data_IF_455228696128
#
_entry.id   IF_455228696128
#
_cell.length_a   1.000
_cell.length_b   1.000
_cell.length_c   1.000
_cell.angle_alpha   90.00
_cell.angle_beta   90.00
_cell.angle_gamma   90.00
#
_symmetry.space_group_name_H-M   'P 1'
#
loop_
_entity.id
_entity.type
_entity.pdbx_description
1 polymer ?
#
# COMPACT_ATOMS: atom_id res chain seq x y z
N UNK A 1 46.96 66.77 31.89
CA UNK A 1 45.62 66.76 32.51
C UNK A 1 45.49 68.27 33.66
N UNK A 2 44.08 68.60 33.48
CA UNK A 2 42.94 68.09 32.39
C UNK A 2 42.11 68.73 31.73
N UNK A 3 41.89 68.54 30.49
CA UNK A 3 40.37 68.05 30.23
C UNK A 3 39.10 69.12 31.14
N UNK A 4 38.15 69.48 30.11
CA UNK A 4 36.96 69.29 29.73
C UNK A 4 36.97 70.39 28.57
N UNK A 5 36.09 69.86 27.51
CA UNK A 5 34.84 69.49 27.03
C UNK A 5 33.49 70.03 27.46
N UNK A 6 33.32 70.94 25.86
CA UNK A 6 31.47 71.13 26.01
C UNK A 6 31.24 71.17 24.50
N UNK A 7 30.64 69.74 23.96
CA UNK A 7 30.02 69.53 23.06
C UNK A 7 29.00 69.31 23.07
N UNK A 8 28.14 69.80 21.46
CA UNK A 8 26.71 70.53 21.41
C UNK A 8 26.08 69.33 21.43
N UNK A 9 24.63 68.97 22.10
CA UNK A 9 24.06 67.96 22.19
C UNK A 9 23.12 68.50 20.87
N UNK A 10 23.22 67.42 19.57
CA UNK A 10 22.20 67.06 18.81
C UNK A 10 21.29 65.89 18.76
N UNK A 11 20.54 65.82 19.27
CA UNK A 11 19.04 65.02 19.42
C UNK A 11 18.78 64.03 17.91
N UNK A 12 19.14 62.60 18.10
CA UNK A 12 18.88 61.88 17.29
C UNK A 12 17.79 61.33 17.38
N UNK A 13 16.28 61.87 16.81
CA UNK A 13 15.20 60.80 16.89
C UNK A 13 15.05 60.17 15.49
N UNK A 14 15.35 58.90 15.81
CA UNK A 14 15.69 58.81 14.26
C UNK A 14 15.64 57.30 14.06
N UNK A 15 15.55 56.27 15.01
CA UNK A 15 16.36 54.54 14.90
C UNK A 15 14.56 54.17 15.38
N UNK A 16 13.66 54.30 15.69
CA UNK A 16 12.55 53.60 16.39
C UNK A 16 11.60 53.45 14.81
N UNK A 17 11.39 54.06 14.00
CA UNK A 17 10.43 53.89 13.13
C UNK A 17 10.66 53.40 11.79
N UNK A 18 11.66 52.96 11.64
CA UNK A 18 12.57 52.11 10.68
C UNK A 18 12.60 50.42 11.52
N UNK A 19 12.77 50.69 12.57
CA UNK A 19 12.78 48.95 13.03
C UNK A 19 11.22 48.80 12.84
N UNK A 20 10.25 49.30 13.03
CA UNK A 20 9.01 48.50 13.12
C UNK A 20 8.05 48.59 11.84
N UNK A 21 8.95 49.60 10.65
CA UNK A 21 8.62 49.32 9.02
C UNK A 21 8.97 47.91 8.75
N UNK A 22 10.10 47.44 9.15
CA UNK A 22 10.74 46.52 8.92
C UNK A 22 10.27 45.33 9.08
N UNK A 23 10.01 45.08 10.73
CA UNK A 23 8.98 44.46 10.93
C UNK A 23 7.79 44.33 10.60
N UNK A 24 7.17 45.25 10.16
CA UNK A 24 5.44 44.96 10.07
C UNK A 24 5.71 44.46 8.07
N UNK A 25 6.53 44.73 7.50
CA UNK A 25 7.00 44.48 6.35
C UNK A 25 7.21 43.04 5.83
N UNK A 26 7.99 42.84 7.18
CA UNK A 26 8.63 41.33 7.36
C UNK A 26 7.79 40.33 7.70
N UNK A 27 6.80 40.79 8.54
CA UNK A 27 5.38 39.97 9.18
C UNK A 27 4.39 39.89 8.05
N UNK A 28 4.07 40.81 7.04
CA UNK A 28 3.18 41.20 5.82
C UNK A 28 3.89 40.21 4.68
N UNK A 29 5.03 39.75 4.38
CA UNK A 29 5.55 39.10 3.83
C UNK A 29 5.71 37.41 4.16
N UNK A 30 5.27 37.59 5.50
CA UNK A 30 5.26 36.15 6.19
C UNK A 30 3.85 35.17 5.93
N UNK A 31 2.79 36.38 5.50
CA UNK A 31 1.66 36.22 5.91
C UNK A 31 0.61 35.89 3.84
N UNK A 32 1.78 36.19 3.14
CA UNK A 32 1.26 36.22 1.70
C UNK A 32 2.30 35.31 0.75
N UNK A 33 2.39 33.98 1.10
CA UNK A 33 2.95 33.21 0.61
C UNK A 33 1.53 32.42 -0.39
N UNK A 34 1.52 32.75 -2.22
CA UNK A 34 0.04 32.38 -2.72
C UNK A 34 -0.13 30.87 -2.34
N UNK A 35 -1.16 30.83 -1.82
CA UNK A 35 -1.52 29.68 -1.62
C UNK A 35 -2.29 28.81 -2.84
N UNK A 36 -1.24 28.72 -4.39
CA UNK A 36 -2.42 28.10 -5.27
C UNK A 36 -2.43 26.33 -5.65
N UNK A 37 -3.22 26.14 -4.35
CA UNK A 37 -3.33 24.95 -4.69
C UNK A 37 -4.67 24.54 -3.45
N UNK A 38 -5.75 26.33 -3.71
CA UNK A 38 -6.86 25.09 -3.21
C UNK A 38 -7.99 24.66 -4.42
N UNK A 39 -7.29 23.51 -4.69
CA UNK A 39 -8.11 22.22 -5.21
C UNK A 39 -8.99 22.22 -3.74
N UNK A 40 -10.60 22.64 -4.42
CA UNK A 40 -11.83 22.29 -3.25
C UNK A 40 -11.96 21.24 -2.15
N UNK A 41 -10.69 20.57 -1.93
CA UNK A 41 -11.51 19.61 -0.58
C UNK A 41 -11.66 20.30 0.71
N UNK A 42 -11.96 19.21 1.21
CA UNK A 42 -12.33 19.04 3.04
C UNK A 42 -11.11 19.66 3.69
N UNK A 43 -10.83 20.41 4.69
CA UNK A 43 -9.48 20.65 5.20
C UNK A 43 -9.34 19.54 6.01
N UNK A 44 -8.14 18.98 5.75
CA UNK A 44 -7.27 18.11 6.59
C UNK A 44 -7.69 18.23 8.13
N UNK A 45 -8.30 17.07 8.43
CA UNK A 45 -8.94 16.87 10.11
C UNK A 45 -8.32 15.37 10.20
N UNK A 46 -8.19 14.98 11.70
CA UNK A 46 -8.38 14.25 12.39
C UNK A 46 -8.99 13.18 11.60
N UNK A 47 -8.70 11.47 11.41
CA UNK A 47 -9.50 10.69 11.53
C UNK A 47 -9.37 8.99 11.75
N UNK A 48 -10.43 8.30 12.03
CA UNK A 48 -10.17 7.25 12.34
C UNK A 48 -11.41 6.19 11.92
N UNK A 49 -11.02 4.96 12.01
CA UNK A 49 -12.33 4.02 12.03
C UNK A 49 -13.72 3.96 12.88
N UNK A 50 -14.66 4.61 12.10
CA UNK A 50 -16.00 5.16 13.35
C UNK A 50 -16.65 3.71 13.23
N UNK A 51 -17.09 3.11 12.15
CA UNK A 51 -17.56 1.76 12.03
C UNK A 51 -17.22 0.60 10.72
N UNK A 52 -17.57 -0.24 10.46
CA UNK A 52 -16.86 -1.33 9.61
C UNK A 52 -17.98 -2.37 9.70
N UNK A 53 -17.99 -3.47 8.36
CA UNK A 53 -19.00 -4.38 8.63
C UNK A 53 -17.71 -5.16 7.52
N UNK A 54 -18.03 -6.85 7.59
CA UNK A 54 -17.89 -7.67 6.38
C UNK A 54 -18.53 -7.48 5.34
N UNK A 55 -17.85 -7.53 3.91
CA UNK A 55 -18.24 -7.58 2.80
C UNK A 55 -18.66 -8.68 2.19
N UNK A 56 -19.42 -9.75 2.34
CA UNK A 56 -20.15 -11.02 2.08
C UNK A 56 -20.43 -11.12 0.19
N UNK A 57 -20.91 -10.23 -0.38
CA UNK A 57 -21.23 -10.16 -1.37
C UNK A 57 -19.54 -10.33 -2.52
N UNK A 58 -18.54 -9.14 -1.97
CA UNK A 58 -17.10 -9.36 -2.78
C UNK A 58 -16.51 -10.71 -2.53
N UNK A 59 -16.21 -10.89 -1.12
CA UNK A 59 -16.07 -12.00 -0.35
C UNK A 59 -16.52 -13.63 -1.02
N UNK A 60 -17.89 -13.49 -1.28
CA UNK A 60 -18.27 -14.67 -1.82
C UNK A 60 -18.18 -14.85 -3.43
N UNK A 61 -17.99 -13.48 -4.03
CA UNK A 61 -17.82 -13.40 -5.87
C UNK A 61 -16.68 -14.03 -6.40
N UNK A 62 -15.38 -13.89 -4.89
CA UNK A 62 -14.40 -14.61 -5.15
C UNK A 62 -14.32 -16.01 -5.11
N UNK A 63 -15.18 -16.36 -3.74
CA UNK A 63 -14.91 -17.62 -3.64
C UNK A 63 -15.77 -18.31 -4.62
N UNK A 64 -16.83 -18.10 -5.24
CA UNK A 64 -17.41 -18.57 -6.28
C UNK A 64 -16.96 -18.67 -7.53
N UNK A 65 -16.10 -17.80 -7.90
CA UNK A 65 -14.84 -17.43 -9.14
C UNK A 65 -13.96 -18.61 -8.85
N UNK A 66 -13.68 -18.69 -7.31
CA UNK A 66 -12.40 -19.95 -7.25
C UNK A 66 -12.78 -21.56 -7.28
N UNK A 67 -14.27 -21.65 -6.86
CA UNK A 67 -14.49 -23.00 -7.00
C UNK A 67 -15.01 -23.16 -7.93
N UNK A 68 -15.66 -22.30 -9.13
CA UNK A 68 -15.56 -22.53 -10.62
C UNK A 68 -14.66 -23.72 -11.50
N UNK A 69 -15.07 -24.92 -11.33
CA UNK A 69 -14.44 -26.23 -11.43
C UNK A 69 -14.62 -26.28 -13.37
N UNK A 70 -15.32 -25.23 -14.22
CA UNK A 70 -15.12 -25.56 -15.29
C UNK A 70 -13.90 -24.89 -15.86
N UNK A 71 -12.92 -24.34 -15.73
CA UNK A 71 -11.80 -23.92 -16.15
C UNK A 71 -10.53 -24.52 -15.22
N UNK A 72 -9.83 -25.21 -15.84
CA UNK A 72 -8.36 -25.79 -15.00
C UNK A 72 -7.12 -25.13 -14.68
N UNK A 73 -7.47 -23.89 -15.41
CA UNK A 73 -6.09 -23.12 -15.01
C UNK A 73 -6.29 -21.78 -14.03
N UNK A 74 -7.57 -21.75 -13.71
CA UNK A 74 -8.14 -20.67 -12.82
C UNK A 74 -7.59 -20.03 -11.77
N UNK A 75 -7.74 -19.08 -11.30
CA UNK A 75 -7.04 -18.34 -10.07
C UNK A 75 -8.13 -19.26 -9.04
N UNK A 76 -7.41 -19.59 -8.20
CA UNK A 76 -8.25 -20.59 -7.03
C UNK A 76 -7.68 -19.83 -5.41
N UNK A 77 -7.27 -19.39 -5.10
CA UNK A 77 -7.00 -18.22 -4.37
C UNK A 77 -5.02 -17.50 -4.31
N UNK A 78 -5.24 -16.32 -3.54
CA UNK A 78 -3.94 -15.47 -3.79
C UNK A 78 -3.73 -14.40 -2.80
N UNK A 79 -2.61 -14.28 -2.63
CA UNK A 79 -2.10 -12.96 -1.32
C UNK A 79 -2.37 -11.47 -2.51
N UNK A 80 -2.24 -10.28 -1.96
CA UNK A 80 -2.01 -9.21 -1.81
C UNK A 80 -3.60 -8.23 -2.22
N UNK A 81 -4.21 -9.15 -3.38
CA UNK A 81 -5.11 -8.34 -3.71
C UNK A 81 -5.32 -7.38 -4.08
N UNK A 82 -4.81 -6.46 -4.68
CA UNK A 82 -4.46 -4.99 -5.67
C UNK A 82 -5.51 -5.04 -6.27
N UNK A 83 -6.41 -3.85 -6.35
CA UNK A 83 -7.11 -3.53 -7.60
C UNK A 83 -7.13 -2.06 -8.10
N UNK A 84 -6.81 -2.24 -9.86
CA UNK A 84 -7.00 -0.73 -10.34
C UNK A 84 -8.38 -0.75 -11.55
N UNK A 85 -9.09 0.15 -11.53
CA UNK A 85 -10.32 0.97 -12.34
C UNK A 85 -9.47 1.08 -13.80
N UNK A 86 -10.37 0.01 -14.53
CA UNK A 86 -9.55 0.21 -16.06
C UNK A 86 -10.58 1.34 -16.70
N UNK A 87 -9.39 2.39 -17.89
CA UNK A 87 -10.63 3.29 -18.49
C UNK A 87 -12.15 2.97 -19.52
N UNK A 88 -12.14 1.53 -19.44
CA UNK A 88 -13.12 0.50 -20.25
C UNK A 88 -14.12 0.21 -19.06
N UNK A 89 -14.16 0.79 -17.77
CA UNK A 89 -14.85 0.22 -17.09
C UNK A 89 -15.06 -1.35 -16.12
N UNK A 90 -13.98 -1.76 -16.59
CA UNK A 90 -13.79 -3.01 -16.39
C UNK A 90 -12.63 -3.06 -14.53
N UNK A 91 -12.54 -3.95 -14.11
CA UNK A 91 -11.17 -3.78 -12.85
C UNK A 91 -10.37 -4.81 -12.98
N UNK A 92 -9.10 -4.23 -13.04
CA UNK A 92 -8.02 -5.41 -12.75
C UNK A 92 -7.77 -5.66 -11.58
N UNK A 93 -7.28 -6.79 -11.28
CA UNK A 93 -7.46 -7.66 -9.78
C UNK A 93 -5.96 -8.48 -9.96
N UNK A 94 -4.78 -8.08 -9.15
CA UNK A 94 -3.48 -8.38 -8.92
C UNK A 94 -3.07 -9.03 -7.58
N UNK A 95 -2.92 -10.18 -7.79
CA UNK A 95 -2.61 -10.90 -6.72
C UNK A 95 -1.08 -10.97 -6.89
N UNK A 96 -0.27 -11.46 -5.83
CA UNK A 96 1.09 -12.26 -5.52
C UNK A 96 1.01 -13.72 -5.22
N UNK A 97 1.70 -14.18 -4.73
CA UNK A 97 1.54 -15.87 -4.48
C UNK A 97 0.09 -16.07 -4.84
N UNK A 98 0.16 -17.22 -5.12
CA UNK A 98 -1.52 -17.69 -6.30
C UNK A 98 -1.50 -19.23 -6.10
N UNK A 99 -2.55 -19.63 -6.16
CA UNK A 99 -2.92 -21.24 -6.05
C UNK A 99 -4.02 -20.88 -7.61
N UNK A 100 -3.68 -21.79 -8.77
CA UNK A 100 -4.54 -21.85 -9.70
C UNK A 100 -5.25 -23.34 -9.84
N UNK A 101 -5.91 -23.63 -10.89
CA UNK A 101 -6.41 -25.33 -11.10
C UNK A 101 -7.73 -25.13 -10.33
N UNK A 102 -7.93 -26.42 -10.24
CA UNK A 102 -9.26 -26.83 -9.61
C UNK A 102 -9.12 -27.17 -8.08
N UNK A 103 -10.05 -26.95 -7.62
CA UNK A 103 -11.47 -26.69 -6.27
C UNK A 103 -12.24 -27.95 -6.07
N UNK A 104 -12.28 -28.59 -4.98
CA UNK A 104 -12.96 -29.93 -4.82
C UNK A 104 -13.90 -29.15 -3.35
N UNK A 105 -15.22 -29.66 -4.31
CA UNK A 105 -16.35 -29.85 -3.30
C UNK A 105 -16.39 -30.32 -1.91
N UNK A 106 -16.62 -30.09 -0.83
CA UNK A 106 -16.91 -30.25 0.36
C UNK A 106 -17.36 -31.69 0.76
N UNK A 107 -17.26 -32.64 1.66
CA UNK A 107 -16.26 -32.13 2.33
C UNK A 107 -15.16 -32.42 2.08
N UNK A 108 -13.58 -32.25 2.60
CA UNK A 108 -12.56 -32.38 2.43
C UNK A 108 -11.40 -33.55 2.95
N UNK A 109 -10.60 -33.76 2.74
CA UNK A 109 -10.18 -35.06 3.10
C UNK A 109 -10.01 -35.70 4.56
N UNK A 110 -10.18 -34.66 5.21
CA UNK A 110 -10.37 -34.92 6.87
C UNK A 110 -11.76 -35.00 7.19
N UNK A 111 -12.90 -34.79 6.08
CA UNK A 111 -14.36 -35.41 6.53
C UNK A 111 -14.63 -33.54 7.44
N UNK A 112 -13.69 -32.64 6.62
CA UNK A 112 -14.93 -31.28 7.14
C UNK A 112 -14.99 -30.72 6.30
N UNK A 113 -16.34 -29.63 6.62
CA UNK A 113 -17.52 -28.83 5.75
C UNK A 113 -16.69 -27.75 4.10
N UNK A 114 -15.25 -27.85 4.09
CA UNK A 114 -14.77 -27.14 3.62
C UNK A 114 -14.66 -27.81 1.98
N UNK A 115 -13.91 -26.29 1.15
CA UNK A 115 -13.68 -26.72 -0.29
C UNK A 115 -12.41 -26.82 -0.35
N UNK A 116 -11.80 -27.63 -0.91
CA UNK A 116 -10.38 -28.00 -0.85
C UNK A 116 -9.40 -28.12 -1.90
N UNK A 117 -8.23 -28.15 -2.10
CA UNK A 117 -6.94 -28.44 -3.18
C UNK A 117 -6.44 -29.54 -3.00
N UNK A 118 -6.10 -30.08 -3.99
CA UNK A 118 -4.56 -30.94 -3.68
C UNK A 118 -3.50 -30.04 -3.53
N UNK A 119 -3.00 -31.06 -2.73
CA UNK A 119 -1.45 -29.87 -2.44
C UNK A 119 -0.40 -30.19 -3.23
N UNK A 120 -0.76 -30.24 -4.44
CA UNK A 120 0.38 -30.39 -5.72
C UNK A 120 -0.70 -29.22 -6.69
N UNK A 121 -1.63 -28.67 -6.41
CA UNK A 121 -2.12 -27.37 -6.67
C UNK A 121 -1.03 -26.28 -7.48
N UNK A 122 -1.44 -26.12 -8.93
CA UNK A 122 -0.18 -25.17 -9.72
C UNK A 122 0.13 -23.83 -8.16
N UNK A 123 1.36 -23.29 -8.30
CA UNK A 123 0.95 -22.12 -7.67
C UNK A 123 2.23 -21.53 -8.02
N UNK A 124 1.84 -20.19 -8.42
CA UNK A 124 2.44 -19.34 -8.92
C UNK A 124 2.90 -17.79 -8.38
N UNK A 125 3.83 -17.07 -8.55
CA UNK A 125 4.38 -15.87 -7.62
C UNK A 125 3.22 -14.96 -7.56
N UNK A 126 2.47 -14.56 -9.13
CA UNK A 126 1.69 -13.64 -9.00
C UNK A 126 0.93 -13.92 -10.56
N UNK A 127 -0.33 -13.58 -10.47
CA UNK A 127 -1.44 -13.49 -11.20
C UNK A 127 -2.25 -12.31 -11.34
N UNK A 128 -3.55 -12.21 -12.03
CA UNK A 128 -4.74 -11.24 -12.71
C UNK A 128 -5.78 -11.98 -12.49
N UNK A 129 -7.12 -11.13 -12.32
CA UNK A 129 -7.99 -11.59 -12.34
C UNK A 129 -8.99 -10.30 -13.03
N UNK A 130 -9.71 -10.01 -13.64
CA UNK A 130 -10.71 -9.22 -14.64
C UNK A 130 -11.65 -9.38 -14.07
N UNK A 131 -12.40 -8.30 -13.26
CA UNK A 131 -13.83 -8.06 -13.58
C UNK A 131 -14.36 -7.50 -14.39
N UNK A 132 -15.10 -7.94 -15.33
CA UNK A 132 -16.27 -7.00 -16.44
C UNK A 132 -16.98 -6.09 -15.61
N UNK A 133 -17.78 -5.44 -17.05
CA UNK A 133 -18.09 -4.41 -16.68
C UNK A 133 -19.30 -4.54 -16.14
N UNK A 134 -20.33 -5.72 -15.88
CA UNK A 134 -21.54 -6.18 -15.54
C UNK A 134 -21.15 -6.39 -13.66
N UNK A 135 -19.65 -5.74 -13.66
CA UNK A 135 -19.16 -6.29 -12.36
C UNK A 135 -18.81 -7.93 -11.63
N UNK A 136 -18.75 -8.51 -12.53
CA UNK A 136 -18.75 -10.13 -12.66
C UNK A 136 -17.20 -10.68 -12.76
N UNK A 137 -16.52 -11.23 -11.87
CA UNK A 137 -15.35 -11.94 -12.10
C UNK A 137 -15.52 -12.65 -13.78
N UNK A 138 -15.08 -12.47 -14.12
CA UNK A 138 -14.67 -12.90 -15.47
C UNK A 138 -13.37 -14.02 -16.11
N UNK A 139 -12.32 -13.57 -15.85
CA UNK A 139 -11.25 -14.45 -16.37
C UNK A 139 -10.31 -14.68 -15.74
N UNK A 140 -9.31 -15.13 -15.42
CA UNK A 140 -7.93 -14.93 -14.76
C UNK A 140 -6.94 -15.07 -16.42
N UNK A 141 -6.09 -14.23 -16.12
CA UNK A 141 -4.79 -14.10 -17.21
C UNK A 141 -3.88 -15.13 -17.37
N UNK A 142 -3.47 -15.15 -18.77
CA UNK A 142 -2.29 -16.21 -18.19
C UNK A 142 -1.24 -15.81 -17.15
N UNK A 143 -0.61 -16.77 -16.95
CA UNK A 143 -0.42 -17.27 -15.21
C UNK A 143 1.02 -17.81 -15.51
N UNK A 144 2.21 -16.85 -14.48
CA UNK A 144 2.34 -15.67 -13.88
C UNK A 144 2.48 -15.02 -14.91
N UNK A 145 1.48 -13.85 -14.60
CA UNK A 145 1.75 -12.64 -15.79
C UNK A 145 2.96 -11.48 -15.88
N UNK A 146 3.70 -12.10 -14.77
CA UNK A 146 5.25 -11.09 -15.07
C UNK A 146 5.84 -12.78 -14.45
N UNK A 147 6.86 -12.69 -15.52
CA UNK A 147 7.56 -13.57 -15.50
C UNK A 147 9.08 -13.92 -14.12
N UNK A 148 9.50 -14.27 -13.51
CA UNK A 148 10.91 -14.49 -12.79
C UNK A 148 12.03 -13.53 -13.42
N UNK A 149 12.20 -12.75 -12.42
CA UNK A 149 13.20 -12.01 -13.29
C UNK A 149 15.04 -12.98 -13.36
N UNK A 150 15.15 -14.11 -12.50
CA UNK A 150 16.10 -14.88 -12.61
C UNK A 150 15.87 -16.01 -11.70
N UNK A 151 16.64 -16.88 -11.98
CA UNK A 151 16.03 -18.31 -10.94
C UNK A 151 15.96 -17.79 -9.37
N UNK A 152 15.51 -18.17 -8.57
CA UNK A 152 15.34 -17.89 -7.15
C UNK A 152 15.18 -16.70 -6.92
N UNK A 153 14.46 -16.25 -8.31
CA UNK A 153 14.18 -14.54 -7.77
C UNK A 153 12.12 -14.54 -8.23
N UNK A 154 11.53 -13.81 -7.60
CA UNK A 154 10.15 -13.38 -8.29
C UNK A 154 9.83 -11.75 -7.89
N UNK A 155 8.46 -11.58 -8.58
CA UNK A 155 7.69 -10.46 -8.80
C UNK A 155 6.62 -10.65 -8.00
N UNK A 156 5.89 -9.98 -7.18
CA UNK A 156 4.75 -9.69 -6.77
C UNK A 156 3.99 -7.91 -7.04
N UNK A 157 3.23 -7.94 -7.50
CA UNK A 157 2.58 -6.86 -7.95
C UNK A 157 1.96 -6.69 -6.95
N UNK A 158 2.06 -5.37 -6.36
CA UNK A 158 1.99 -5.02 -4.85
C UNK A 158 1.06 -3.03 -4.89
N UNK A 159 0.84 -2.68 -6.15
CA UNK A 159 0.05 -1.32 -6.54
C UNK A 159 -0.13 -1.46 -8.15
N UNK A 160 -1.26 -0.60 -8.68
CA UNK A 160 -1.43 -0.67 -10.14
C UNK A 160 -1.84 0.91 -10.14
N UNK A 161 -1.91 1.58 -11.25
CA UNK A 161 -1.82 3.03 -11.81
C UNK A 161 -2.69 2.71 -13.16
N UNK A 162 -3.42 3.32 -13.61
CA UNK A 162 -3.96 3.69 -14.90
C UNK A 162 -3.16 5.53 -15.04
N UNK A 163 -2.29 5.60 -15.79
CA UNK A 163 -1.82 7.09 -16.29
C UNK A 163 -1.39 7.21 -18.05
N UNK A 164 -1.32 8.22 -18.24
CA UNK A 164 -1.01 8.45 -19.77
C UNK A 164 0.65 7.78 -19.87
N UNK A 165 0.57 7.00 -21.06
CA UNK A 165 2.00 6.37 -21.33
C UNK A 165 3.09 6.96 -21.45
N UNK A 166 3.42 8.61 -21.67
CA UNK A 166 4.17 9.58 -21.40
C UNK A 166 3.41 10.55 -20.84
N UNK A 167 4.47 12.16 -20.09
CA UNK A 167 3.44 12.77 -20.25
C UNK A 167 2.80 13.89 -21.23
N UNK A 168 1.51 14.23 -21.42
CA UNK A 168 0.78 14.37 -22.33
C UNK A 168 0.11 13.98 -23.47
N UNK A 169 0.81 12.54 -23.49
CA UNK A 169 0.30 11.31 -24.06
C UNK A 169 -1.24 11.72 -24.00
N UNK A 170 -2.31 11.14 -25.12
CA UNK A 170 -3.80 10.59 -25.00
C UNK A 170 -3.84 8.97 -24.60
N UNK A 171 -2.13 8.22 -24.82
CA UNK A 171 -2.85 6.84 -24.92
C UNK A 171 -2.59 6.80 -23.29
N UNK A 172 -3.34 5.73 -22.43
CA UNK A 172 -3.64 5.07 -21.48
C UNK A 172 -2.77 3.76 -21.24
N UNK A 173 -1.97 4.03 -20.28
CA UNK A 173 -1.34 2.52 -19.94
C UNK A 173 -1.73 1.93 -18.29
N UNK A 174 -1.81 0.67 -17.90
CA UNK A 174 -1.49 0.23 -16.40
C UNK A 174 -0.28 0.00 -16.38
N UNK A 175 0.26 0.99 -15.49
CA UNK A 175 1.37 0.98 -14.60
C UNK A 175 1.27 -0.15 -13.22
N UNK A 176 2.58 -1.06 -13.15
CA UNK A 176 1.87 -2.19 -12.20
C UNK A 176 3.88 -1.94 -11.09
N UNK A 177 3.68 -1.49 -9.81
CA UNK A 177 4.44 -1.39 -8.84
C UNK A 177 4.66 -3.28 -8.67
N UNK A 178 5.63 -3.40 -8.55
CA UNK A 178 6.28 -4.75 -8.64
C UNK A 178 7.41 -4.92 -7.11
N UNK A 179 7.50 -5.90 -6.36
CA UNK A 179 8.57 -6.18 -5.13
C UNK A 179 8.89 -7.27 -6.26
N UNK A 180 10.37 -6.98 -6.17
CA UNK A 180 11.08 -7.99 -6.80
C UNK A 180 12.16 -8.86 -5.07
N UNK A 181 11.84 -10.00 -5.00
CA UNK A 181 12.30 -10.87 -4.12
C UNK A 181 13.66 -11.91 -4.28
N UNK A 182 14.71 -12.23 -3.83
CA UNK A 182 15.18 -13.52 -4.17
C UNK A 182 15.14 -14.30 -3.16
N UNK A 183 15.19 -15.41 -2.92
CA UNK A 183 15.66 -16.80 -1.99
C UNK A 183 16.31 -16.21 -0.37
N UNK A 184 15.65 -16.52 0.36
CA UNK A 184 16.13 -15.68 1.79
C UNK A 184 16.31 -16.81 2.40
N UNK A 185 17.43 -16.74 3.87
CA UNK A 185 16.97 -17.40 5.01
C UNK A 185 16.38 -17.02 6.19
N UNK A 186 16.16 -17.32 7.15
CA UNK A 186 15.18 -16.64 8.44
C UNK A 186 15.97 -15.81 8.61
N UNK A 187 15.68 -14.65 8.85
CA UNK A 187 14.44 -14.22 9.04
C UNK A 187 13.48 -13.60 7.91
N UNK A 188 14.06 -13.76 6.80
CA UNK A 188 13.68 -13.21 5.36
C UNK A 188 12.88 -15.24 4.19
N UNK A 189 12.00 -15.32 5.04
CA UNK A 189 11.53 -16.76 4.93
C UNK A 189 10.65 -16.48 3.70
N UNK A 190 10.08 -15.36 3.55
CA UNK A 190 8.98 -15.03 2.30
C UNK A 190 10.22 -14.05 1.41
N UNK A 191 11.50 -14.68 1.15
CA UNK A 191 11.97 -13.45 0.45
C UNK A 191 12.47 -12.77 0.98
N UNK A 192 14.40 -12.33 0.43
CA UNK A 192 14.98 -11.60 1.03
C UNK A 192 14.43 -10.13 -0.10
N UNK A 193 14.20 -8.42 0.34
CA UNK A 193 13.81 -7.66 -0.21
C UNK A 193 14.88 -7.38 -1.29
N UNK A 194 14.86 -7.12 -2.66
CA UNK A 194 15.71 -7.00 -4.13
C UNK A 194 15.41 -5.26 -4.11
N UNK A 195 14.42 -5.16 -5.04
CA UNK A 195 14.30 -4.44 -5.85
C UNK A 195 12.58 -3.86 -5.83
N UNK A 196 12.60 -2.30 -6.09
CA UNK A 196 11.28 -1.84 -6.69
C UNK A 196 11.09 -1.77 -8.36
N UNK A 197 10.05 -2.37 -9.02
CA UNK A 197 10.40 -2.24 -10.67
C UNK A 197 8.41 -2.01 -10.98
N UNK A 198 9.07 -1.37 -12.06
CA UNK A 198 7.44 -1.37 -12.97
C UNK A 198 7.38 -1.85 -14.05
N UNK A 199 6.29 -2.62 -14.21
CA UNK A 199 5.66 -2.62 -15.31
C UNK A 199 4.67 -2.28 -16.37
N UNK A 200 4.60 -2.01 -17.53
CA UNK A 200 3.89 -1.64 -18.24
C UNK A 200 2.98 -2.73 -19.04
N UNK A 201 2.04 -2.56 -19.30
CA UNK A 201 0.73 -3.14 -19.65
C UNK A 201 -0.39 -2.27 -20.73
N UNK A 202 -0.36 -3.10 -21.66
CA UNK A 202 -1.15 -2.26 -23.14
C UNK A 202 -2.80 -2.04 -22.11
N UNK A 203 -3.52 -0.97 -22.82
CA UNK A 203 -4.91 -1.14 -22.83
C UNK A 203 -5.63 -1.11 -24.63
N UNK A 204 -6.76 -2.17 -24.44
CA UNK A 204 -7.38 -2.75 -23.20
C UNK A 204 -7.20 -3.95 -22.83
N UNK A 205 -5.60 -4.47 -23.84
CA UNK A 205 -5.60 -5.37 -24.05
C UNK A 205 -4.58 -6.48 -22.82
N UNK A 206 -4.30 -5.49 -22.10
CA UNK A 206 -3.54 -6.32 -20.58
C UNK A 206 -2.22 -7.04 -20.92
N UNK A 207 -1.51 -6.97 -21.86
CA UNK A 207 -0.61 -7.27 -22.42
C UNK A 207 0.49 -6.80 -21.46
N UNK A 208 1.65 -7.64 -21.11
CA UNK A 208 3.08 -6.73 -20.30
C UNK A 208 4.09 -6.38 -21.65
N UNK A 209 4.12 -5.25 -21.19
CA UNK A 209 4.90 -4.92 -23.10
C UNK A 209 6.59 -4.65 -22.16
N UNK A 210 6.64 -4.36 -20.86
CA UNK A 210 7.83 -3.93 -20.34
C UNK A 210 7.50 -3.85 -19.08
N UNK A 211 9.42 -3.91 -18.13
CA UNK A 211 9.43 -4.05 -16.73
C UNK A 211 10.54 -3.04 -16.64
N UNK A 212 10.58 -2.40 -15.69
CA UNK A 212 11.78 -0.91 -15.43
C UNK A 212 12.10 -1.14 -14.18
N UNK A 213 13.27 -1.06 -13.68
CA UNK A 213 13.62 -1.09 -12.52
C UNK A 213 13.91 0.39 -12.26
N UNK A 214 12.82 0.61 -11.25
CA UNK A 214 13.30 1.96 -10.47
C UNK A 214 14.09 2.16 -9.37
N UNK A 215 14.49 1.08 -8.54
CA UNK A 215 15.09 1.28 -7.31
C UNK A 215 15.88 0.11 -7.15
N UNK A 216 17.27 -0.59 -7.21
CA UNK A 216 17.72 -1.40 -7.41
C UNK A 216 18.50 -1.25 -5.90
N UNK A 217 18.16 -2.33 -4.54
CA UNK A 217 18.80 -2.12 -3.58
C UNK A 217 19.25 -3.64 -3.32
N UNK A 218 19.93 -4.70 -3.76
CA UNK A 218 20.94 -5.59 -3.93
C UNK A 218 22.28 -5.16 -2.99
N UNK A 219 22.51 -3.67 -3.80
CA UNK A 219 24.29 -3.64 -3.16
C UNK A 219 24.18 -2.91 -1.87
N UNK A 220 22.85 -2.89 -1.36
CA UNK A 220 22.34 -2.42 0.15
C UNK A 220 22.60 -3.81 1.05
N UNK A 221 24.27 -3.90 1.77
CA UNK A 221 24.61 -5.15 2.13
C UNK A 221 23.52 -5.86 3.38
N UNK A 222 23.13 -4.61 4.22
CA UNK A 222 21.95 -4.98 5.40
C UNK A 222 20.43 -5.02 4.82
N UNK A 223 19.71 -6.60 4.54
CA UNK A 223 18.45 -6.50 4.15
C UNK A 223 17.22 -5.59 4.62
N UNK A 224 17.23 -5.83 6.15
CA UNK A 224 16.78 -5.26 7.02
C UNK A 224 16.36 -3.35 6.64
N UNK A 225 17.42 -2.89 5.78
CA UNK A 225 17.52 -1.19 5.56
C UNK A 225 17.17 -1.36 3.61
N UNK A 226 16.53 -2.16 3.44
CA UNK A 226 15.95 -1.88 1.98
C UNK A 226 14.60 -1.63 2.17
N UNK A 227 13.76 -0.62 1.48
CA UNK A 227 12.97 -0.04 1.59
C UNK A 227 12.38 -0.64 0.18
N UNK A 228 11.14 -1.31 -0.12
CA UNK A 228 10.70 -1.60 -1.36
C UNK A 228 9.18 -0.46 -1.60
N UNK A 229 9.62 0.24 -2.34
CA UNK A 229 7.88 0.91 -2.54
C UNK A 229 7.17 0.38 -3.65
N UNK A 230 6.10 1.44 -2.83
CA UNK A 230 4.98 0.36 -3.89
C UNK A 230 3.92 -0.69 -3.30
N UNK A 231 3.89 -0.32 -1.68
CA UNK A 231 2.51 -0.87 -0.91
C UNK A 231 1.49 -0.08 -1.30
N UNK A 232 1.45 0.98 -2.10
CA UNK A 232 0.09 2.00 -1.94
C UNK A 232 0.71 3.00 -3.37
N UNK A 233 0.07 3.78 -3.98
CA UNK A 233 0.47 5.04 -4.35
C UNK A 233 -0.67 5.82 -4.74
N UNK A 234 -0.33 6.86 -4.78
CA UNK A 234 -1.55 7.98 -4.12
C UNK A 234 -1.57 9.63 -5.31
N UNK A 235 -2.33 9.68 -5.73
CA UNK A 235 -2.10 10.81 -6.73
C UNK A 235 -2.92 12.17 -5.94
N UNK A 236 -1.87 13.09 -5.93
CA UNK A 236 -2.41 14.39 -5.71
C UNK A 236 -1.12 15.79 -5.99
N UNK A 237 -2.01 16.81 -6.67
CA UNK A 237 -1.11 17.98 -7.17
C UNK A 237 0.21 17.64 -8.00
N UNK A 238 -0.60 17.06 -9.35
CA UNK A 238 0.81 16.77 -10.30
C UNK A 238 1.28 15.59 -9.87
N UNK A 239 1.43 14.86 -8.77
CA UNK A 239 2.28 13.98 -8.61
C UNK A 239 1.74 12.48 -7.69
N UNK A 240 1.99 11.59 -8.34
CA UNK A 240 2.10 10.20 -7.57
C UNK A 240 2.83 9.51 -6.43
N UNK A 241 2.03 10.10 -5.35
CA UNK A 241 2.68 9.60 -3.86
C UNK A 241 3.02 7.80 -3.96
N UNK A 242 4.06 7.56 -3.51
CA UNK A 242 4.28 5.73 -3.84
C UNK A 242 5.24 5.40 -2.18
N UNK A 243 4.33 4.79 -1.43
CA UNK A 243 4.63 4.57 0.01
C UNK A 243 5.24 2.88 -0.17
N UNK A 244 6.04 2.69 0.58
CA UNK A 244 7.09 1.78 0.96
C UNK A 244 7.44 1.36 2.26
N UNK A 245 7.87 0.30 2.44
CA UNK A 245 8.32 -0.65 3.84
C UNK A 245 9.56 -0.52 3.93
N UNK A 246 9.76 -0.89 4.95
CA UNK A 246 11.30 -1.68 5.45
C UNK A 246 11.09 -3.13 5.84
N UNK A 247 11.83 -4.09 5.35
CA UNK A 247 11.54 -5.37 6.11
C UNK A 247 12.43 -5.01 7.19
N UNK A 248 12.36 -4.67 7.89
CA UNK A 248 13.17 -4.89 9.62
C UNK A 248 12.88 -5.54 10.44
N UNK A 249 13.87 -5.94 11.37
CA UNK A 249 13.28 -6.83 12.53
C UNK A 249 12.70 -6.51 13.67
N UNK A 250 12.76 -5.61 13.88
CA UNK A 250 11.57 -4.83 14.54
C UNK A 250 10.28 -5.29 15.25
N UNK A 251 9.72 -5.58 16.33
CA UNK A 251 8.19 -5.42 16.56
C UNK A 251 7.23 -4.90 15.31
N UNK A 252 7.55 -3.78 14.94
CA UNK A 252 6.87 -3.09 13.94
C UNK A 252 7.91 -2.60 12.58
N UNK A 253 7.85 -2.11 11.51
CA UNK A 253 8.40 -2.14 10.11
C UNK A 253 8.39 -0.88 9.82
N UNK A 254 8.98 0.36 9.47
CA UNK A 254 8.96 1.68 8.79
C UNK A 254 8.57 1.98 7.73
N UNK A 255 7.59 3.31 7.48
CA UNK A 255 6.80 3.54 6.56
C UNK A 255 7.97 4.77 6.00
N UNK A 256 8.09 4.72 4.70
CA UNK A 256 8.60 5.58 3.60
C UNK A 256 7.48 6.30 2.57
N UNK A 257 7.83 7.36 2.13
CA UNK A 257 7.36 7.80 0.56
C UNK A 257 8.26 8.42 0.06
N UNK A 258 8.15 8.21 -1.41
CA UNK A 258 8.78 8.69 -2.89
C UNK A 258 7.44 9.62 -3.32
N UNK A 259 7.62 10.06 -4.43
CA UNK A 259 7.01 10.95 -5.34
C UNK A 259 7.35 10.88 -6.64
N UNK A 260 6.31 10.60 -7.70
CA UNK A 260 7.23 10.53 -9.48
C UNK A 260 5.46 11.57 -10.13
N UNK A 261 6.51 12.53 -11.03
CA UNK A 261 5.24 13.31 -11.47
C UNK A 261 4.64 12.10 -12.22
N UNK A 262 3.11 12.64 -12.10
CA UNK A 262 2.00 11.67 -12.67
C UNK A 262 2.16 11.53 -14.35
N UNK A 263 2.49 10.13 -14.64
CA UNK A 263 2.59 10.09 -16.64
C UNK A 263 4.36 9.18 -16.48
N UNK A 264 4.76 9.18 -14.85
CA UNK A 264 6.20 8.80 -14.97
C UNK A 264 6.70 8.04 -14.63
N UNK A 265 5.78 6.84 -13.89
CA UNK A 265 6.58 6.01 -12.89
C UNK A 265 7.11 5.09 -13.19
N UNK A 266 7.08 4.50 -14.40
CA UNK A 266 8.45 3.82 -15.05
C UNK A 266 9.22 4.44 -15.12
N UNK A 267 9.94 5.35 -15.17
CA UNK A 267 11.07 6.01 -15.31
C UNK A 267 11.98 6.21 -14.20
N UNK A 268 12.75 5.46 -13.73
CA UNK A 268 13.62 5.32 -12.63
C UNK A 268 14.33 7.09 -12.38
N UNK A 269 14.31 8.05 -13.40
CA UNK A 269 15.26 9.14 -13.05
C UNK A 269 14.31 10.31 -12.85
N UNK A 270 12.80 9.89 -12.95
CA UNK A 270 11.95 10.76 -12.31
C UNK A 270 11.07 10.74 -11.06
N UNK A 271 11.89 9.68 -10.13
CA UNK A 271 11.69 9.64 -8.77
C UNK A 271 12.08 10.71 -7.74
N UNK A 272 11.64 10.50 -6.67
CA UNK A 272 11.65 11.59 -5.90
C UNK A 272 12.09 11.12 -4.29
N UNK A 273 13.03 10.70 -3.23
CA UNK A 273 12.46 10.18 -1.94
C UNK A 273 12.79 10.98 -1.27
N UNK A 274 11.81 11.46 0.11
CA UNK A 274 11.74 12.03 1.44
C UNK A 274 12.85 11.97 2.04
N UNK A 275 13.70 13.03 2.43
CA UNK A 275 15.06 12.78 2.92
C UNK A 275 14.68 13.20 4.66
N UNK A 276 13.13 13.52 4.86
CA UNK A 276 13.21 14.02 6.38
C UNK A 276 12.89 15.70 6.15
N UNK A 277 13.45 16.17 4.98
CA UNK A 277 13.28 17.68 5.05
C UNK A 277 12.84 18.23 3.54
N UNK A 278 13.39 17.09 2.75
CA UNK A 278 13.22 17.65 1.30
C UNK A 278 12.95 16.02 0.53
N UNK A 279 12.52 16.81 -0.52
CA UNK A 279 12.64 15.97 -1.48
C UNK A 279 13.78 15.78 -2.47
N UNK A 280 14.46 14.72 -2.77
CA UNK A 280 15.65 14.09 -3.52
C UNK A 280 15.53 13.10 -4.10
N UNK A 281 16.76 13.47 -5.53
CA UNK A 281 17.01 12.16 -6.53
C UNK A 281 17.91 10.96 -5.65
N UNK A 282 18.37 10.93 -4.53
CA UNK A 282 19.16 10.28 -4.03
C UNK A 282 18.25 8.77 -2.95
N UNK A 283 18.40 7.63 -3.45
CA UNK A 283 17.18 7.21 -2.98
C UNK A 283 17.97 6.49 -1.25
N UNK A 284 17.71 7.71 -0.61
CA UNK A 284 18.12 7.40 0.95
C UNK A 284 17.08 8.29 1.56
N UNK A 285 15.98 7.46 1.50
CA UNK A 285 14.92 8.19 2.24
C UNK A 285 15.08 8.08 3.61
N UNK A 286 13.95 9.15 4.66
CA UNK A 286 13.86 8.89 5.83
C UNK A 286 12.65 8.05 6.32
N UNK A 287 12.20 7.82 7.57
CA UNK A 287 10.88 7.53 7.81
C UNK A 287 10.00 8.14 7.66
N UNK A 288 8.72 8.19 7.54
CA UNK A 288 7.36 8.96 7.90
C UNK A 288 7.05 8.44 8.96
N UNK A 289 6.85 7.35 9.39
CA UNK A 289 5.96 6.89 10.03
C UNK A 289 7.22 5.30 10.96
N UNK A 290 7.02 5.26 12.48
CA UNK A 290 7.65 3.97 12.75
C UNK A 290 8.49 4.66 13.44
N UNK A 291 8.93 3.92 14.86
CA UNK A 291 9.65 4.01 16.11
C UNK A 291 10.37 3.18 16.33
N UNK A 292 9.46 2.02 15.26
CA UNK A 292 10.49 0.80 15.39
C UNK A 292 9.90 -0.58 16.85
N UNK A 293 9.31 0.68 17.64
CA UNK A 293 8.30 0.02 18.71
C UNK A 293 7.22 -0.55 18.76
N UNK A 294 6.60 0.66 18.94
CA UNK A 294 5.14 0.93 19.41
C UNK A 294 4.11 1.65 17.89
N UNK A 295 4.67 2.19 17.66
CA UNK A 295 4.40 2.89 15.80
C UNK A 295 5.05 2.36 15.12
N UNK A 296 4.13 2.07 14.76
CA UNK A 296 5.13 1.68 12.78
C UNK A 296 3.75 0.93 11.95
N UNK A 297 4.29 0.07 10.81
CA UNK A 297 3.62 -1.15 9.97
C UNK A 297 3.93 -1.70 10.05
N UNK A 298 2.82 -3.35 9.34
CA UNK A 298 3.15 -4.60 9.06
C UNK A 298 4.00 -4.48 7.89
N UNK A 299 4.69 -5.77 6.73
CA UNK A 299 4.83 -5.85 5.77
C UNK A 299 4.20 -5.04 4.27
N UNK A 300 2.91 -5.51 5.02
CA UNK A 300 2.00 -4.72 3.89
C UNK A 300 0.85 -3.33 4.53
N UNK A 301 1.33 -2.54 4.01
CA UNK A 301 0.04 -1.00 4.53
C UNK A 301 -0.68 -0.77 3.68
N UNK A 302 -1.62 0.48 3.54
CA UNK A 302 -2.37 1.23 2.57
C UNK A 302 -2.41 2.38 2.57
N UNK A 303 -2.83 3.27 1.73
CA UNK A 303 -2.92 4.42 2.32
C UNK A 303 -3.81 5.07 1.38
N UNK A 304 -4.82 5.89 2.09
CA UNK A 304 -5.78 6.25 0.93
C UNK A 304 -6.05 7.62 1.47
N UNK A 305 -7.17 8.47 0.58
CA UNK A 305 -7.41 10.03 0.90
C UNK A 305 -8.89 10.35 0.94
N UNK A 306 -8.72 10.87 2.27
CA UNK A 306 -10.32 11.22 2.39
C UNK A 306 -10.28 12.85 3.00
N UNK A 307 -10.60 13.74 1.92
CA UNK A 307 -10.61 14.90 1.32
C UNK A 307 -9.33 15.59 1.77
N UNK A 308 -8.73 16.55 2.48
CA UNK A 308 -7.42 17.14 2.63
C UNK A 308 -6.54 15.82 3.68
N UNK A 309 -7.16 14.62 3.74
CA UNK A 309 -6.49 13.90 5.36
C UNK A 309 -5.96 12.34 4.24
N UNK A 310 -4.91 12.28 4.16
CA UNK A 310 -4.37 11.09 4.39
C UNK A 310 -4.53 9.94 5.69
N UNK A 311 -4.74 8.48 5.09
CA UNK A 311 -5.56 7.68 6.32
C UNK A 311 -4.46 6.28 5.79
N UNK A 312 -3.75 5.85 6.71
CA UNK A 312 -2.41 4.68 6.29
C UNK A 312 -3.69 3.34 7.49
N UNK A 313 -3.49 2.28 6.54
CA UNK A 313 -4.28 1.45 7.56
C UNK A 313 -2.93 0.15 7.10
N UNK A 314 -2.87 -0.84 8.74
CA UNK A 314 -2.13 -1.70 8.55
C UNK A 314 -2.61 -3.06 9.77
N UNK A 315 -1.66 -3.72 9.81
CA UNK A 315 -1.85 -4.54 10.65
C UNK A 315 -1.02 -3.99 11.95
N UNK A 316 -1.61 -3.94 13.11
CA UNK A 316 -1.22 -3.78 14.70
C UNK A 316 -0.30 -4.04 15.05
N UNK A 317 0.38 -3.52 15.89
CA UNK A 317 1.68 -3.87 16.37
C UNK A 317 1.54 -5.18 17.19
N UNK A 318 2.73 -6.04 17.44
CA UNK A 318 2.63 -7.78 18.27
C UNK A 318 1.32 -8.28 17.84
N UNK A 319 1.33 -9.05 18.76
CA UNK A 319 -0.15 -10.45 18.81
C UNK A 319 -1.15 -9.82 18.00
N UNK A 320 -1.62 -8.63 18.65
CA UNK A 320 -2.76 -7.94 18.60
C UNK A 320 -2.94 -7.67 16.80
N UNK A 321 -1.84 -8.05 16.06
CA UNK A 321 -1.66 -7.90 14.71
C UNK A 321 -2.04 -8.94 13.62
N UNK A 322 -2.45 -10.12 14.67
CA UNK A 322 -2.63 -11.53 13.78
C UNK A 322 -4.19 -11.20 13.42
N UNK A 323 -5.07 -10.63 14.29
CA UNK A 323 -6.63 -10.15 13.64
C UNK A 323 -7.07 -8.80 13.85
N UNK A 324 -6.14 -7.98 14.49
CA UNK A 324 -6.34 -6.39 14.38
C UNK A 324 -5.55 -5.42 13.51
N UNK A 325 -6.55 -4.75 12.77
CA UNK A 325 -5.72 -3.78 11.60
C UNK A 325 -6.22 -1.98 12.54
N UNK A 326 -5.34 -1.67 12.12
CA UNK A 326 -5.01 -0.23 13.47
C UNK A 326 -5.04 0.58 11.88
N UNK A 327 -4.93 2.46 12.18
CA UNK A 327 -4.93 3.54 11.49
C UNK A 327 -4.08 4.28 12.04
N UNK A 328 -3.54 5.15 11.17
CA UNK A 328 -2.72 6.57 11.23
C UNK A 328 -3.03 7.42 10.40
N UNK A 329 -3.44 8.67 10.80
CA UNK A 329 -3.59 9.71 9.83
C UNK A 329 -2.93 10.86 9.58
N UNK A 330 -2.42 11.80 8.40
CA UNK A 330 -2.00 13.12 8.47
C UNK A 330 -2.15 13.90 7.60
N UNK A 331 -1.84 15.43 7.35
CA UNK A 331 -2.14 15.92 6.37
C UNK A 331 -1.29 16.40 5.52
N UNK A 332 -0.30 15.55 5.66
CA UNK A 332 0.61 15.86 4.70
C UNK A 332 1.52 14.06 4.49
N UNK A 333 1.48 13.52 3.19
CA UNK A 333 2.20 12.33 2.67
C UNK A 333 3.40 12.19 3.50
N UNK A 334 4.02 13.15 3.84
CA UNK A 334 5.40 12.87 4.61
C UNK A 334 5.28 13.11 6.19
N UNK A 335 3.91 13.43 6.42
CA UNK A 335 3.62 13.63 8.00
C UNK A 335 3.51 14.86 8.27
N UNK A 336 3.79 15.00 9.83
CA UNK A 336 3.62 14.31 10.92
C UNK A 336 2.33 12.97 11.02
N UNK A 337 2.63 11.79 11.33
CA UNK A 337 1.91 10.96 11.22
C UNK A 337 1.04 10.63 12.39
N UNK A 338 -0.54 10.75 12.78
CA UNK A 338 -0.61 10.60 14.42
C UNK A 338 -1.60 9.37 14.25
N UNK A 339 -1.58 8.72 15.22
CA UNK A 339 -2.16 7.52 15.67
C UNK A 339 -0.94 6.64 16.60
N UNK A 340 -1.53 5.15 16.75
CA UNK A 340 -2.74 4.57 15.93
C UNK A 340 -3.87 4.89 16.57
N UNK A 341 -5.04 4.85 15.75
CA UNK A 341 -5.77 5.79 15.91
C UNK A 341 -6.94 4.10 15.95
N UNK A 342 -8.09 3.93 16.43
CA UNK A 342 -8.85 2.74 16.47
C UNK A 342 -9.27 2.20 15.34
N UNK A 343 -9.08 0.91 15.30
CA UNK A 343 -9.08 0.10 14.33
C UNK A 343 -9.85 -0.68 14.32
N UNK A 344 -10.04 -1.97 13.70
CA UNK A 344 -11.34 -3.09 13.38
C UNK A 344 -10.61 -4.55 13.44
N UNK A 345 -11.10 -5.57 14.30
CA UNK A 345 -10.54 -7.02 13.96
C UNK A 345 -11.38 -7.12 13.02
N UNK A 346 -10.28 -7.89 11.97
CA UNK A 346 -10.69 -8.57 10.77
C UNK A 346 -11.16 -9.59 11.07
N UNK A 347 -12.59 -10.26 10.26
CA UNK A 347 -13.15 -11.69 10.67
C UNK A 347 -12.81 -12.64 9.65
N UNK A 348 -12.14 -13.38 10.73
CA UNK A 348 -11.24 -14.86 10.12
C UNK A 348 -12.83 -15.53 9.81
N UNK A 349 -12.33 -16.97 8.78
CA UNK A 349 -13.18 -17.88 8.62
C UNK A 349 -13.31 -18.28 9.94
N UNK A 350 -15.19 -19.07 9.79
CA UNK A 350 -14.85 -19.56 11.04
C UNK A 350 -14.44 -21.54 10.75
N UNK A 351 -13.53 -21.89 11.47
CA UNK A 351 -13.21 -23.02 11.59
C UNK A 351 -13.06 -23.83 12.36
N UNK A 352 -13.11 -25.03 12.95
CA UNK A 352 -13.55 -25.18 14.30
C UNK A 352 -12.12 -25.46 15.27
N UNK A 353 -10.91 -25.08 14.36
CA UNK A 353 -10.06 -24.75 15.59
C UNK A 353 -10.26 -23.46 16.08
N UNK A 354 -10.42 -23.35 17.44
CA UNK A 354 -9.91 -22.96 18.72
C UNK A 354 -8.94 -21.39 18.05
N UNK A 355 -9.01 -20.66 17.48
CA UNK A 355 -8.70 -18.74 17.88
C UNK A 355 -7.06 -18.65 17.52
N UNK A 356 -6.37 -19.91 17.30
CA UNK A 356 -4.68 -19.59 17.52
C UNK A 356 -3.85 -19.71 16.78
N UNK A 357 -4.52 -20.47 15.64
CA UNK A 357 -3.61 -20.86 13.88
C UNK A 357 -3.96 -20.01 12.55
N UNK A 358 -5.12 -19.00 12.29
CA UNK A 358 -4.82 -18.29 11.53
C UNK A 358 -5.00 -16.60 12.02
N UNK A 359 -4.69 -15.97 10.59
CA UNK A 359 -4.26 -14.86 11.02
C UNK A 359 -4.50 -13.71 9.71
N UNK A 360 -4.96 -12.81 10.02
CA UNK A 360 -5.33 -11.65 8.68
C UNK A 360 -3.84 -11.24 8.75
N UNK A 361 -3.62 -10.85 7.46
CA UNK A 361 -2.58 -9.70 7.21
C UNK A 361 -3.00 -8.80 5.65
N UNK A 362 -1.84 -7.91 5.08
CA UNK A 362 -2.49 -7.17 4.23
C UNK A 362 -3.41 -6.39 3.46
N UNK A 363 -3.65 -5.58 4.41
CA UNK A 363 -4.66 -4.74 4.13
C UNK A 363 -4.43 -3.81 3.18
N UNK A 364 -5.36 -4.03 2.15
CA UNK A 364 -5.33 -2.91 1.26
C UNK A 364 -6.90 -2.25 0.80
N UNK A 365 -6.28 -0.72 0.38
CA UNK A 365 -7.36 -0.70 0.28
C UNK A 365 -8.15 -0.46 -1.54
N UNK A 366 -9.37 -0.39 -1.92
CA UNK A 366 -10.08 -0.70 -3.45
C UNK A 366 -10.71 0.69 -3.88
N UNK A 367 -10.30 1.94 -4.02
CA UNK A 367 -11.00 2.77 -4.37
C UNK A 367 -11.88 2.97 -5.36
N UNK A 368 -10.88 1.72 -6.50
CA UNK A 368 -11.80 1.66 -7.52
C UNK A 368 -12.93 0.78 -7.42
N UNK A 369 -13.53 0.38 -6.64
CA UNK A 369 -14.70 0.15 -6.22
C UNK A 369 -15.47 0.85 -5.84
N UNK A 370 -15.41 1.90 -5.17
CA UNK A 370 -15.89 3.10 -4.37
C UNK A 370 -15.11 3.37 -3.12
N UNK A 371 -15.57 4.73 -3.47
CA UNK A 371 -14.50 5.39 -2.04
C UNK A 371 -14.91 6.91 -2.29
N UNK A 372 -14.73 7.38 -1.14
CA UNK A 372 -15.08 8.74 -0.70
C UNK A 372 -16.00 8.96 0.32
N UNK A 373 -16.04 10.55 0.95
CA UNK A 373 -16.71 10.92 1.70
C UNK A 373 -16.58 9.95 3.46
N UNK A 374 -15.51 9.45 2.93
CA UNK A 374 -15.46 8.88 4.16
C UNK A 374 -15.98 7.31 4.36
N UNK A 375 -16.34 6.72 3.20
CA UNK A 375 -15.81 5.22 2.94
C UNK A 375 -14.92 4.68 2.43
N UNK A 376 -14.42 3.28 2.56
CA UNK A 376 -13.21 2.65 2.54
C UNK A 376 -13.67 1.42 2.06
N UNK A 377 -13.43 0.62 1.15
CA UNK A 377 -13.63 -1.09 1.09
C UNK A 377 -12.21 -1.67 1.49
N UNK A 378 -11.83 -2.10 2.10
CA UNK A 378 -10.38 -2.87 2.38
C UNK A 378 -10.64 -4.43 2.41
N UNK A 379 -9.23 -4.68 1.60
CA UNK A 379 -9.52 -6.76 1.76
C UNK A 379 -8.90 -6.61 2.48
N UNK A 380 -8.43 -8.06 3.01
CA UNK A 380 -7.38 -8.66 3.92
C UNK A 380 -6.83 -9.96 3.04
N UNK A 381 -5.75 -10.27 3.60
CA UNK A 381 -5.63 -12.13 3.41
C UNK A 381 -5.62 -12.82 4.59
N UNK A 382 -5.92 -14.30 4.64
CA UNK A 382 -6.13 -14.84 5.62
C UNK A 382 -4.78 -15.99 5.34
N UNK A 383 -4.37 -16.45 6.37
CA UNK A 383 -3.45 -17.42 6.60
C UNK A 383 -3.61 -18.54 7.80
N UNK A 384 -2.98 -19.69 7.41
CA UNK A 384 -2.68 -20.44 8.72
C UNK A 384 -1.03 -20.10 9.30
N UNK A 385 -0.86 -19.66 10.42
CA UNK A 385 0.16 -19.99 11.14
C UNK A 385 0.66 -20.92 11.24
N UNK A 386 1.65 -21.78 11.03
CA UNK A 386 2.24 -23.13 11.68
C UNK A 386 4.18 -22.07 11.35
N UNK A 387 5.03 -22.83 12.23
CA UNK A 387 6.71 -22.75 12.22
C UNK A 387 6.69 -23.88 10.67
N UNK A 388 6.15 -24.71 10.27
CA UNK A 388 6.71 -26.00 9.27
C UNK A 388 5.59 -25.36 8.16
N UNK A 389 6.14 -24.66 7.55
CA UNK A 389 5.59 -23.94 5.83
C UNK A 389 4.50 -25.49 5.34
N UNK A 390 5.21 -26.40 5.47
CA UNK A 390 4.43 -27.65 4.83
C UNK A 390 3.19 -27.83 5.58
N UNK A 391 3.23 -27.82 7.14
CA UNK A 391 1.98 -28.13 7.93
C UNK A 391 0.88 -26.67 7.53
N UNK A 392 1.27 -25.43 7.38
CA UNK A 392 0.41 -23.85 6.86
C UNK A 392 0.35 -24.58 5.50
N UNK A 393 0.64 -25.27 4.48
CA UNK A 393 0.42 -25.49 3.32
C UNK A 393 -0.74 -26.19 3.30
N UNK A 394 -0.77 -27.45 3.97
CA UNK A 394 -1.69 -28.51 3.77
C UNK A 394 -3.12 -27.94 4.47
N UNK A 395 -2.82 -26.96 6.19
CA UNK A 395 -3.94 -26.52 6.16
C UNK A 395 -5.10 -25.50 4.85
N UNK A 396 -4.26 -24.71 4.90
CA UNK A 396 -4.59 -24.16 3.34
C UNK A 396 -5.42 -24.40 2.25
N UNK A 397 -4.81 -25.72 2.11
CA UNK A 397 -4.95 -26.62 0.85
C UNK A 397 -6.19 -27.57 1.45
N UNK A 398 -6.33 -28.31 2.45
CA UNK A 398 -7.40 -28.27 3.43
C UNK A 398 -9.14 -27.74 3.49
N UNK A 399 -8.63 -26.41 3.41
CA UNK A 399 -9.68 -25.20 3.41
C UNK A 399 -9.20 -23.88 2.62
N UNK A 400 -10.14 -23.94 1.29
CA UNK A 400 -9.20 -23.01 0.17
C UNK A 400 -9.69 -21.84 0.73
N UNK A 401 -10.95 -21.15 1.69
CA UNK A 401 -10.86 -19.97 2.36
C UNK A 401 -10.00 -19.63 3.44
N UNK A 402 -8.82 -20.18 3.91
CA UNK A 402 -7.92 -19.79 4.46
C UNK A 402 -6.73 -19.30 3.28
N UNK A 403 -6.93 -19.29 2.18
CA UNK A 403 -6.16 -18.28 1.52
C UNK A 403 -6.71 -17.58 0.25
N UNK A 404 -7.77 -16.68 0.00
CA UNK A 404 -8.61 -16.32 -0.42
C UNK A 404 -8.91 -14.60 -0.08
N UNK A 405 -9.10 -13.34 -0.42
CA UNK A 405 -8.94 -12.25 0.00
C UNK A 405 -10.43 -11.94 0.51
N UNK A 406 -11.03 -11.67 1.76
CA UNK A 406 -12.17 -11.31 2.29
C UNK A 406 -12.22 -9.73 2.34
N UNK A 407 -13.13 -9.26 2.52
CA UNK A 407 -13.77 -7.52 2.07
C UNK A 407 -14.47 -7.22 3.06
N UNK A 408 -13.95 -5.92 4.16
CA UNK A 408 -15.05 -5.03 4.96
C UNK A 408 -14.67 -3.69 4.09
N UNK A 409 -16.23 -3.09 4.52
CA UNK A 409 -16.51 -1.93 4.47
C UNK A 409 -16.35 -1.14 5.87
N UNK A 410 -15.25 -0.03 5.54
CA UNK A 410 -15.02 1.19 6.62
C UNK A 410 -15.73 2.70 6.35
N UNK A 411 -16.01 2.98 7.37
CA UNK A 411 -16.70 3.98 7.72
C UNK A 411 -15.74 4.95 8.81
N UNK A 412 -14.58 6.38 7.80
CA UNK A 412 -14.21 6.96 8.55
C UNK A 412 -15.06 8.29 9.12
N UNK A 413 -14.51 8.50 10.35
CA UNK A 413 -15.08 10.04 10.76
C UNK A 413 -14.07 10.59 11.71
N UNK A 414 -14.58 12.05 11.91
CA UNK A 414 -13.26 12.47 13.49
C UNK A 414 -13.03 11.62 14.51
N UNK A 415 -12.37 11.45 15.29
CA UNK A 415 -12.44 10.68 16.51
C UNK A 415 -13.59 11.64 17.49
N UNK A 416 -13.99 10.87 18.17
CA UNK A 416 -14.94 11.26 19.74
C UNK A 416 -14.20 12.08 20.46
N UNK A 417 -14.51 13.52 20.69
CA UNK A 417 -13.94 14.28 21.16
C UNK A 417 -13.79 13.83 23.29
#
# INVERSE_FOLDING_TARGET
MPADTEAVRRRSVGAGLGLLLALVCAAALLTALPDDDREGGRPCAARTVASWSADPGLTGAFARYGDDASRGDDWTGGDGTHSVRLPDGRVLWLFSDTYLGQVHAPPNPAGQPHAWRDISAPFVRNSAVVTGRSGALERTLPAPLFPDPAPQQWRWPVAARVEPRSPGSAEQVVRVLLWTRTTGTGPWIYGMPAATEVATLSLPGLGVESVATVLDQRGVPDPARRVLFGTTAVDRGGWTYVFGGDDGQGATRRAYVARVPHGRLAEPGAWRYWDGSRWTRAPRPRAVLGDGERRGVGSAFTVVRDGGTYVLFTMAAGTAGLTRVTSYWACAPTGPWHGPAKGFEAPLPRDGALRQDTAAYNPQAHPALGGGDGRVLLSYDVNWLDAAPATAQAQVSRNVSLYRPRFVALRLASPPR
#
